data_IF_834143778486
#
_entry.id   IF_834143778486
#
_cell.length_a   1.000
_cell.length_b   1.000
_cell.length_c   1.000
_cell.angle_alpha   90.00
_cell.angle_beta   90.00
_cell.angle_gamma   90.00
#
_symmetry.space_group_name_H-M   'P 1'
#
loop_
_entity.id
_entity.type
_entity.pdbx_description
1 polymer ?
#
# COMPACT_ATOMS: atom_id res chain seq x y z
N UNK A 1 17.11 22.74 16.46
CA UNK A 1 18.14 22.23 15.31
C UNK A 1 17.72 21.45 14.17
N UNK A 2 17.21 22.21 13.16
CA UNK A 2 17.23 21.58 11.90
C UNK A 2 18.62 20.90 11.26
N UNK A 3 18.72 19.68 11.23
CA UNK A 3 19.73 18.56 10.80
C UNK A 3 19.97 19.26 9.44
N UNK A 4 21.57 19.37 8.92
CA UNK A 4 21.97 19.73 7.77
C UNK A 4 20.88 18.70 7.04
N UNK A 5 20.47 19.41 5.55
CA UNK A 5 19.78 18.82 4.59
C UNK A 5 20.72 18.10 3.83
N UNK A 6 20.54 16.42 3.19
CA UNK A 6 21.68 15.58 2.70
C UNK A 6 21.11 16.21 0.98
N UNK A 7 22.50 16.46 0.45
CA UNK A 7 22.45 16.91 -0.98
C UNK A 7 21.76 15.96 -1.66
N UNK A 8 21.16 16.24 -3.09
CA UNK A 8 19.96 15.69 -3.64
C UNK A 8 18.48 15.18 -3.04
N UNK A 9 18.52 15.70 -2.17
CA UNK A 9 17.23 15.58 -1.30
C UNK A 9 15.67 15.81 -2.03
N UNK A 10 14.27 15.15 -1.49
CA UNK A 10 13.68 14.63 -2.23
C UNK A 10 12.96 16.59 -2.58
N UNK A 11 13.41 17.50 -1.55
CA UNK A 11 13.10 19.03 -1.40
C UNK A 11 13.98 19.72 -2.83
N UNK A 12 14.99 19.40 -2.88
CA UNK A 12 15.78 20.03 -3.81
C UNK A 12 15.67 19.41 -4.90
N UNK A 13 15.45 18.19 -5.23
CA UNK A 13 14.46 17.50 -6.60
C UNK A 13 13.29 18.28 -7.19
N UNK A 14 12.57 18.88 -5.87
CA UNK A 14 11.51 19.31 -6.30
C UNK A 14 11.76 21.34 -6.71
N UNK A 15 12.60 21.61 -5.86
CA UNK A 15 12.91 22.92 -6.42
C UNK A 15 13.61 23.00 -8.13
N UNK A 16 14.78 21.88 -8.08
CA UNK A 16 14.91 21.95 -9.81
C UNK A 16 14.23 21.57 -10.91
N UNK A 17 13.10 20.75 -10.22
CA UNK A 17 11.92 20.68 -11.61
C UNK A 17 11.35 21.63 -11.88
N UNK A 18 11.27 22.63 -10.91
CA UNK A 18 10.15 24.40 -10.79
C UNK A 18 11.70 25.20 -11.71
N UNK A 19 12.72 25.07 -11.28
CA UNK A 19 13.73 26.04 -11.37
C UNK A 19 13.95 27.12 -13.29
N UNK A 20 12.78 26.75 -13.89
CA UNK A 20 13.02 26.78 -15.25
C UNK A 20 11.71 27.88 -15.18
N UNK A 21 10.41 27.75 -13.81
CA UNK A 21 9.33 28.35 -13.79
C UNK A 21 9.80 29.68 -13.11
N UNK A 22 9.29 31.01 -13.59
CA UNK A 22 9.54 32.10 -12.80
C UNK A 22 8.75 32.44 -11.70
N UNK A 23 9.42 33.32 -10.79
CA UNK A 23 8.56 33.57 -9.09
C UNK A 23 6.95 34.29 -9.99
N UNK A 24 5.87 34.58 -9.08
CA UNK A 24 5.64 33.99 -8.03
C UNK A 24 5.17 32.23 -8.55
N UNK A 25 4.78 31.73 -9.42
CA UNK A 25 4.66 30.29 -10.11
C UNK A 25 5.12 29.55 -9.79
N UNK A 26 7.03 29.67 -9.53
CA UNK A 26 7.69 28.59 -8.91
C UNK A 26 7.52 27.97 -7.60
N UNK A 27 7.14 29.28 -6.62
CA UNK A 27 7.12 29.38 -5.17
C UNK A 27 5.90 28.24 -4.99
N UNK A 28 4.61 28.78 -5.80
CA UNK A 28 3.58 28.06 -5.99
C UNK A 28 3.24 26.25 -6.08
N UNK A 29 4.47 26.31 -6.92
CA UNK A 29 4.32 24.87 -7.79
C UNK A 29 5.64 24.34 -6.73
N UNK A 30 6.44 24.49 -6.34
CA UNK A 30 7.21 23.73 -5.07
C UNK A 30 6.25 23.40 -4.24
N UNK A 31 5.66 24.67 -3.41
CA UNK A 31 4.41 24.33 -2.15
C UNK A 31 3.65 23.39 -2.40
N UNK A 32 2.62 22.99 -3.54
CA UNK A 32 1.71 22.01 -4.37
C UNK A 32 2.45 21.35 -4.17
N UNK A 33 3.69 20.24 -4.73
CA UNK A 33 4.02 19.87 -5.23
C UNK A 33 4.52 18.57 -3.50
N UNK A 34 5.27 19.43 -2.31
CA UNK A 34 5.22 19.29 -1.01
C UNK A 34 4.10 18.65 -0.64
N UNK A 35 2.89 19.69 -0.58
CA UNK A 35 1.62 19.68 -0.04
C UNK A 35 0.85 18.13 -0.68
N UNK A 36 1.42 18.01 -2.02
CA UNK A 36 0.63 16.88 -2.45
C UNK A 36 1.60 15.44 -2.24
N UNK A 37 2.66 15.46 -1.92
CA UNK A 37 3.45 14.44 -1.81
C UNK A 37 2.94 13.74 0.39
N UNK A 38 3.36 14.79 0.72
CA UNK A 38 2.86 14.96 2.41
C UNK A 38 1.46 14.38 2.32
N UNK A 39 0.49 14.72 2.28
CA UNK A 39 -1.07 14.22 1.52
C UNK A 39 -1.25 12.57 1.34
N UNK A 40 -0.32 12.95 -0.15
CA UNK A 40 -0.40 11.22 -0.56
C UNK A 40 0.42 9.97 0.22
N UNK A 41 1.26 10.38 0.73
CA UNK A 41 2.15 9.69 1.72
C UNK A 41 1.71 9.08 3.03
N UNK A 42 0.82 10.19 4.37
CA UNK A 42 0.27 9.98 5.30
C UNK A 42 -1.14 8.96 5.09
N UNK A 43 -1.86 9.39 4.19
CA UNK A 43 -3.01 8.10 4.59
C UNK A 43 -2.76 6.96 4.75
N UNK A 44 -2.48 6.69 3.23
CA UNK A 44 -2.13 5.41 3.39
C UNK A 44 -1.07 4.58 3.53
N UNK A 45 0.26 5.34 3.89
CA UNK A 45 0.97 4.93 5.25
C UNK A 45 0.70 4.29 6.63
N UNK A 46 -0.32 5.14 6.89
CA UNK A 46 -0.36 4.67 8.19
C UNK A 46 -1.06 4.34 8.18
N UNK A 47 -2.41 4.19 7.39
CA UNK A 47 -3.60 3.13 7.25
C UNK A 47 -2.40 1.41 7.17
N UNK A 48 -1.75 1.14 6.28
CA UNK A 48 -0.94 0.38 5.73
C UNK A 48 -0.15 -0.34 7.22
N UNK A 49 0.79 0.75 8.05
CA UNK A 49 1.40 0.38 9.10
C UNK A 49 0.71 -0.29 10.30
N UNK A 50 -0.89 0.26 10.58
CA UNK A 50 -1.81 0.30 11.41
C UNK A 50 -2.53 -1.52 10.86
N UNK A 51 -2.89 -1.75 9.48
CA UNK A 51 -3.15 -3.07 9.04
C UNK A 51 -2.05 -4.18 9.46
N UNK A 52 -0.64 -4.11 9.09
CA UNK A 52 0.55 -4.52 9.37
C UNK A 52 0.63 -4.86 10.78
N UNK A 53 0.37 -4.02 11.74
CA UNK A 53 0.12 -4.08 13.40
C UNK A 53 -0.70 -5.29 13.71
N UNK A 54 -1.59 -4.43 13.01
CA UNK A 54 -3.48 -5.46 13.77
C UNK A 54 -2.96 -6.95 12.90
N UNK A 55 -2.37 -7.22 12.06
CA UNK A 55 -2.38 -8.65 11.46
C UNK A 55 -1.08 -9.26 12.48
N UNK A 56 -0.02 -8.74 12.94
CA UNK A 56 1.04 -9.26 13.31
C UNK A 56 0.34 -9.29 15.14
N UNK A 57 -0.31 -8.45 15.54
CA UNK A 57 -0.71 -8.23 17.30
C UNK A 57 -1.35 -10.04 17.24
N UNK A 58 -2.26 -10.35 16.14
CA UNK A 58 -2.71 -11.99 16.09
C UNK A 58 -1.71 -13.38 15.48
N UNK A 59 0.10 -12.69 15.71
CA UNK A 59 0.55 -13.70 15.23
C UNK A 59 2.64 -13.62 16.49
N UNK A 60 1.80 -14.06 17.60
CA UNK A 60 2.62 -14.14 18.34
C UNK A 60 4.28 -14.47 17.93
N UNK A 61 4.17 -15.92 17.33
CA UNK A 61 4.76 -16.43 16.44
C UNK A 61 6.02 -15.47 15.77
N UNK A 62 5.45 -14.15 14.91
CA UNK A 62 6.42 -13.72 14.52
C UNK A 62 6.63 -12.80 14.98
N UNK A 63 5.91 -12.17 16.24
CA UNK A 63 6.93 -11.44 16.98
C UNK A 63 7.52 -11.52 17.42
N UNK A 64 7.70 -13.04 18.02
CA UNK A 64 9.34 -13.25 18.58
C UNK A 64 9.91 -13.48 17.68
N UNK A 65 9.98 -13.87 16.74
CA UNK A 65 11.34 -14.08 15.47
C UNK A 65 11.70 -12.46 15.28
N UNK A 66 10.70 -11.65 14.80
CA UNK A 66 11.27 -10.46 14.98
C UNK A 66 12.57 -9.65 15.95
N UNK A 67 11.86 -10.36 17.02
CA UNK A 67 12.32 -10.09 18.53
C UNK A 67 14.21 -10.17 18.41
N UNK A 68 13.54 -11.60 18.14
CA UNK A 68 15.11 -12.33 17.76
C UNK A 68 16.15 -11.71 16.48
N UNK A 69 15.66 -11.21 15.91
CA UNK A 69 16.15 -9.91 14.66
C UNK A 69 16.27 -10.62 13.32
N UNK A 70 15.20 -11.21 13.17
CA UNK A 70 14.02 -11.81 12.09
C UNK A 70 13.57 -10.76 11.59
N UNK A 71 14.05 -10.00 10.92
CA UNK A 71 13.33 -8.21 10.47
C UNK A 71 12.42 -8.13 8.68
N UNK A 72 13.06 -9.89 8.22
CA UNK A 72 12.95 -9.56 6.96
C UNK A 72 11.56 -10.32 6.92
N UNK A 73 10.71 -11.02 7.62
CA UNK A 73 9.78 -11.26 7.59
C UNK A 73 8.87 -10.17 7.43
N UNK A 74 9.03 -9.14 8.38
CA UNK A 74 8.49 -8.11 8.14
C UNK A 74 8.00 -7.55 6.78
N UNK A 75 8.73 -7.46 5.41
CA UNK A 75 8.68 -7.04 3.75
C UNK A 75 7.09 -7.91 3.89
N UNK A 76 7.70 -9.34 3.26
CA UNK A 76 6.19 -9.94 2.78
C UNK A 76 4.84 -9.76 4.00
N UNK A 77 5.33 -9.53 5.24
CA UNK A 77 4.04 -9.23 5.79
C UNK A 77 3.22 -7.83 5.82
N UNK A 78 3.98 -7.20 5.84
CA UNK A 78 3.18 -5.66 5.04
C UNK A 78 2.97 -5.75 4.03
N UNK A 79 3.26 -6.80 2.68
CA UNK A 79 2.65 -6.28 1.83
C UNK A 79 1.87 -7.36 1.55
N UNK A 80 1.48 -8.38 1.91
CA UNK A 80 0.10 -9.39 3.07
C UNK A 80 -0.69 -8.34 3.33
N UNK A 81 -0.48 -7.41 4.36
CA UNK A 81 -1.40 -6.72 5.08
C UNK A 81 -2.24 -5.82 3.96
N UNK A 82 -1.20 -5.21 2.97
CA UNK A 82 -1.82 -3.90 2.00
C UNK A 82 -2.71 -4.78 1.21
N UNK A 83 -2.61 -5.93 0.67
CA UNK A 83 -2.96 -6.84 -0.60
C UNK A 83 -4.44 -6.69 0.51
N UNK A 84 -4.36 -7.55 1.05
CA UNK A 84 -6.34 -7.94 1.81
C UNK A 84 -6.56 -6.27 2.46
N UNK A 85 -6.20 -5.15 2.58
CA UNK A 85 -6.87 -3.96 3.02
C UNK A 85 -6.57 -3.19 1.93
N UNK A 86 -6.10 -2.87 0.61
CA UNK A 86 -6.51 -2.42 -0.60
C UNK A 86 -7.43 -2.12 -1.14
N UNK A 87 -7.92 -0.83 -1.48
CA UNK A 87 -9.37 -0.32 -1.62
C UNK A 87 -9.12 0.49 -2.86
N UNK A 88 -7.71 0.49 -3.74
CA UNK A 88 -8.13 1.31 -5.03
C UNK A 88 -8.58 0.58 -6.18
N UNK A 89 -8.90 1.76 -6.99
CA UNK A 89 -9.18 1.29 -8.45
C UNK A 89 -8.37 1.14 -9.39
N UNK A 90 -8.69 1.04 -10.20
CA UNK A 90 -7.67 1.11 -11.32
C UNK A 90 -8.16 1.39 -12.20
N UNK A 91 -8.61 2.60 -12.82
CA UNK A 91 -9.66 3.63 -13.90
C UNK A 91 -8.89 3.13 -15.53
N UNK A 92 -9.71 3.04 -16.05
CA UNK A 92 -9.20 3.19 -17.81
C UNK A 92 -9.70 3.80 -18.63
N UNK A 93 -9.93 4.10 -19.65
CA UNK A 93 -10.34 5.15 -20.51
C UNK A 93 -10.11 4.24 -21.81
N UNK A 94 -11.37 3.32 -22.37
CA UNK A 94 -10.93 3.30 -23.85
C UNK A 94 -11.01 3.85 -25.00
N UNK A 95 -9.69 3.88 -25.35
CA UNK A 95 -9.07 4.32 -26.79
C UNK A 95 -9.18 4.16 -28.19
N UNK A 96 -9.70 2.59 -28.26
CA UNK A 96 -10.34 2.19 -29.45
C UNK A 96 -11.04 0.96 -29.23
N UNK A 97 -12.02 0.90 -29.84
CA UNK A 97 -13.10 -0.18 -29.79
C UNK A 97 -12.43 -1.47 -29.46
N UNK A 98 -12.75 -1.88 -28.64
CA UNK A 98 -12.48 -3.44 -27.47
C UNK A 98 -13.81 -4.10 -27.88
N UNK A 99 -13.45 -5.77 -27.80
CA UNK A 99 -14.72 -6.65 -27.75
C UNK A 99 -13.99 -7.58 -26.27
N UNK A 100 -14.55 -7.20 -25.06
CA UNK A 100 -14.71 -7.98 -24.10
C UNK A 100 -15.37 -8.89 -24.19
N UNK A 101 -15.38 -10.71 -24.06
CA UNK A 101 -15.67 -11.57 -23.76
C UNK A 101 -15.71 -12.11 -22.09
N UNK A 102 -17.25 -11.75 -21.95
CA UNK A 102 -17.29 -12.73 -20.14
C UNK A 102 -18.04 -13.91 -20.61
N UNK A 103 -18.00 -15.15 -20.68
CA UNK A 103 -18.65 -16.17 -20.47
C UNK A 103 -18.93 -16.16 -22.39
N UNK A 104 -20.51 -15.99 -22.41
CA UNK A 104 -21.28 -16.55 -23.65
C UNK A 104 -21.33 -15.25 -24.45
N UNK A 105 -21.28 -13.79 -23.61
CA UNK A 105 -21.48 -12.48 -23.65
C UNK A 105 -20.22 -12.12 -24.40
N UNK A 106 -20.48 -11.02 -25.54
CA UNK A 106 -19.30 -10.26 -26.00
C UNK A 106 -20.12 -8.84 -25.59
N UNK A 107 -19.12 -8.21 -24.93
CA UNK A 107 -19.47 -6.61 -24.77
C UNK A 107 -18.81 -5.40 -25.29
N UNK A 108 -18.96 -4.87 -26.36
CA UNK A 108 -18.60 -3.97 -27.16
C UNK A 108 -18.43 -2.92 -26.40
N UNK A 109 -17.29 -2.22 -25.95
CA UNK A 109 -16.60 -1.35 -25.45
C UNK A 109 -15.96 -0.27 -26.25
N UNK A 110 -17.08 0.57 -26.32
CA UNK A 110 -16.58 2.17 -27.58
C UNK A 110 -15.26 2.78 -26.60
N UNK A 111 -15.13 3.67 -27.79
CA UNK A 111 -13.89 4.89 -27.21
C UNK A 111 -14.67 5.79 -26.20
N UNK A 112 -14.04 6.26 -25.25
CA UNK A 112 -14.66 7.32 -24.51
C UNK A 112 -15.03 6.46 -23.03
N UNK A 113 -15.31 5.15 -23.34
CA UNK A 113 -15.99 4.07 -21.96
C UNK A 113 -15.00 4.34 -20.92
N UNK A 114 -15.53 4.37 -19.76
CA UNK A 114 -14.35 3.65 -18.42
C UNK A 114 -14.52 2.11 -18.10
N UNK A 115 -13.71 1.55 -18.19
CA UNK A 115 -13.64 0.38 -17.22
C UNK A 115 -12.96 0.33 -15.76
N UNK A 116 -13.23 0.12 -15.08
CA UNK A 116 -12.54 0.15 -13.74
C UNK A 116 -12.50 -1.44 -13.09
N UNK A 117 -11.46 -1.46 -12.45
CA UNK A 117 -11.07 -3.15 -11.62
C UNK A 117 -11.26 -2.33 -10.22
N UNK A 118 -11.65 -2.77 -9.42
CA UNK A 118 -11.32 -2.72 -8.08
C UNK A 118 -10.31 -3.95 -7.06
N UNK A 119 -9.56 -3.25 -6.60
CA UNK A 119 -8.45 -4.21 -6.30
C UNK A 119 -8.60 -5.17 -4.76
N UNK A 120 -9.68 -4.38 -4.50
CA UNK A 120 -10.33 -4.89 -2.98
C UNK A 120 -10.78 -6.29 -3.66
N UNK A 121 -11.20 -6.25 -4.70
CA UNK A 121 -12.17 -7.74 -5.66
C UNK A 121 -10.42 -8.82 -5.87
N UNK A 122 -9.70 -7.97 -6.73
CA UNK A 122 -8.80 -9.00 -7.35
C UNK A 122 -7.85 -9.49 -6.48
N UNK A 123 -7.46 -8.71 -5.86
CA UNK A 123 -6.67 -8.99 -4.72
C UNK A 123 -7.28 -10.24 -3.59
N UNK A 124 -8.11 -10.38 -3.45
CA UNK A 124 -8.51 -11.34 -2.90
C UNK A 124 -10.08 -12.50 -3.38
N UNK A 125 -10.10 -12.14 -4.56
CA UNK A 125 -10.75 -13.20 -5.25
C UNK A 125 -10.38 -13.39 -6.86
N UNK A 126 -9.67 -13.63 -7.22
CA UNK A 126 -8.78 -13.58 -8.35
C UNK A 126 -8.13 -15.09 -7.93
N UNK A 127 -7.65 -16.18 -7.18
CA UNK A 127 -7.43 -17.42 -6.95
C UNK A 127 -8.20 -17.56 -5.57
N UNK A 128 -8.61 -18.77 -5.39
CA UNK A 128 -9.16 -19.25 -3.83
C UNK A 128 -8.11 -18.86 -2.34
N UNK A 129 -7.22 -19.62 -2.78
CA UNK A 129 -6.09 -18.83 -1.74
C UNK A 129 -5.31 -17.92 -1.36
N UNK A 130 -6.06 -16.72 -2.25
CA UNK A 130 -5.82 -15.07 -1.93
C UNK A 130 -7.45 -14.81 -0.96
N UNK A 131 -8.18 -15.17 -0.80
CA UNK A 131 -9.25 -15.53 0.19
C UNK A 131 -8.92 -14.78 1.66
N UNK A 132 -7.56 -15.42 1.90
CA UNK A 132 -6.79 -15.23 3.89
C UNK A 132 -5.64 -14.91 3.46
N UNK A 133 -5.51 -14.11 4.94
CA UNK A 133 -3.93 -13.52 4.75
C UNK A 133 -3.07 -14.93 4.86
N UNK A 134 -1.92 -14.77 3.75
CA UNK A 134 -1.14 -16.03 4.22
C UNK A 134 0.43 -14.65 3.45
N UNK A 135 1.23 -15.01 4.38
CA UNK A 135 2.39 -14.08 3.82
C UNK A 135 3.84 -15.28 3.46
N UNK A 136 2.99 -16.30 3.07
CA UNK A 136 3.65 -17.36 1.70
C UNK A 136 3.61 -16.62 0.19
N UNK A 137 2.42 -15.77 0.14
CA UNK A 137 2.18 -15.38 -0.95
C UNK A 137 3.17 -14.29 -1.33
N UNK A 138 4.45 -13.86 -0.41
CA UNK A 138 5.37 -12.79 -0.71
C UNK A 138 6.52 -13.44 -0.82
N UNK A 139 7.75 -13.23 -1.59
CA UNK A 139 9.48 -13.05 -1.21
C UNK A 139 9.50 -11.61 -1.09
N UNK A 140 9.88 -11.53 -0.03
CA UNK A 140 10.19 -9.87 0.04
C UNK A 140 8.92 -9.40 -0.62
N UNK A 141 9.30 -8.11 -1.13
CA UNK A 141 8.13 -7.67 -1.93
C UNK A 141 7.80 -8.63 -3.40
N UNK A 142 8.35 -9.63 -3.51
CA UNK A 142 7.99 -10.57 -4.95
C UNK A 142 6.55 -10.73 -4.42
N UNK A 143 5.54 -10.79 -5.67
CA UNK A 143 5.02 -11.95 -5.23
C UNK A 143 4.61 -12.94 -6.63
N UNK A 144 5.31 -14.26 -6.21
CA UNK A 144 6.08 -15.33 -7.05
C UNK A 144 4.86 -16.47 -7.68
N UNK A 145 3.83 -16.35 -7.21
CA UNK A 145 2.40 -16.85 -8.06
C UNK A 145 1.49 -16.18 -8.48
N UNK A 146 2.16 -14.97 -9.49
CA UNK A 146 1.28 -14.47 -10.00
C UNK A 146 1.01 -14.67 -11.36
N UNK A 147 1.62 -15.98 -11.95
CA UNK A 147 2.10 -16.53 -13.33
C UNK A 147 1.03 -17.43 -12.91
N UNK A 148 0.12 -17.87 -11.77
CA UNK A 148 -0.98 -18.70 -11.43
C UNK A 148 -2.13 -18.07 -11.62
N UNK A 149 -2.26 -17.07 -11.70
CA UNK A 149 -3.46 -16.23 -12.21
C UNK A 149 -3.82 -15.69 -13.71
N UNK A 150 -4.99 -16.04 -13.98
CA UNK A 150 -5.13 -15.49 -15.31
C UNK A 150 -4.49 -14.11 -16.02
N UNK A 151 -4.29 -13.13 -14.95
CA UNK A 151 -3.36 -12.48 -15.53
C UNK A 151 -2.76 -12.06 -14.66
N UNK A 152 -0.98 -11.40 -14.42
CA UNK A 152 -0.21 -11.28 -13.01
C UNK A 152 -0.37 -9.89 -12.22
N UNK A 153 -1.31 -9.30 -13.04
CA UNK A 153 -1.66 -7.94 -12.94
C UNK A 153 -2.71 -8.03 -12.31
N UNK A 154 -3.46 -9.36 -12.00
CA UNK A 154 -4.82 -8.86 -11.07
C UNK A 154 -4.68 -8.69 -9.65
N UNK A 155 -3.26 -8.78 -9.10
CA UNK A 155 -2.87 -8.87 -7.85
C UNK A 155 -2.02 -7.53 -7.71
N UNK A 156 -2.15 -6.58 -6.95
CA UNK A 156 -1.11 -5.54 -6.70
C UNK A 156 -1.06 -4.73 -5.17
N UNK A 157 -0.05 -4.34 -4.41
CA UNK A 157 -0.04 -3.50 -3.46
C UNK A 157 0.10 -1.87 -4.09
N UNK A 158 1.25 -1.91 -4.49
CA UNK A 158 1.48 -0.84 -5.32
C UNK A 158 1.30 -0.54 -6.54
N UNK A 159 0.52 -1.01 -7.41
CA UNK A 159 0.19 -1.09 -8.65
C UNK A 159 1.34 -1.46 -9.62
N UNK A 160 1.01 -1.53 -11.18
CA UNK A 160 1.80 -1.89 -11.87
C UNK A 160 2.47 -0.92 -13.58
N UNK A 161 3.75 -1.20 -14.02
CA UNK A 161 4.40 -0.63 -14.93
C UNK A 161 4.75 1.14 -14.42
N UNK A 162 4.37 2.09 -15.69
CA UNK A 162 4.19 3.31 -15.14
C UNK A 162 3.53 3.68 -13.96
N UNK A 163 2.51 3.29 -13.94
CA UNK A 163 1.83 3.36 -12.37
C UNK A 163 1.97 2.84 -11.36
N UNK A 164 3.21 2.64 -11.09
CA UNK A 164 3.70 1.63 -9.78
C UNK A 164 3.71 3.21 -8.83
N UNK A 165 3.63 2.53 -7.68
CA UNK A 165 3.66 3.64 -6.69
C UNK A 165 5.12 4.03 -6.22
N UNK A 166 5.28 5.41 -6.85
CA UNK A 166 6.68 6.00 -6.76
C UNK A 166 7.95 5.95 -5.20
N UNK A 167 6.49 5.42 -4.54
CA UNK A 167 6.90 5.80 -2.66
C UNK A 167 7.15 4.27 -1.97
N UNK A 168 7.14 3.03 -2.96
CA UNK A 168 7.04 1.87 -2.54
C UNK A 168 7.94 1.31 -1.93
N UNK A 169 9.35 1.81 -1.86
CA UNK A 169 10.60 1.61 -1.34
C UNK A 169 10.48 2.05 0.12
N UNK A 170 10.52 3.76 -0.26
CA UNK A 170 10.19 4.23 0.88
C UNK A 170 9.19 3.50 2.03
N UNK A 171 7.42 3.39 2.08
CA UNK A 171 6.58 3.35 2.30
C UNK A 171 6.93 1.32 3.37
N UNK A 172 7.87 0.93 2.38
CA UNK A 172 8.26 -0.61 2.43
C UNK A 172 8.67 -0.38 3.84
N UNK A 173 10.32 0.38 3.84
CA UNK A 173 10.90 0.16 4.51
C UNK A 173 10.38 1.09 5.77
N UNK A 174 9.49 2.74 5.89
CA UNK A 174 9.34 3.06 7.49
C UNK A 174 8.13 2.20 7.63
N UNK A 175 7.36 1.41 7.08
CA UNK A 175 6.40 -0.12 7.72
C UNK A 175 7.17 -0.94 8.73
N UNK A 176 8.56 -1.27 7.70
CA UNK A 176 9.29 -2.50 8.54
C UNK A 176 9.73 -1.74 9.54
N UNK A 177 10.60 -1.01 9.41
CA UNK A 177 11.74 -0.81 10.77
C UNK A 177 10.66 -0.05 12.02
N UNK A 178 9.47 0.87 11.43
CA UNK A 178 8.39 1.07 12.91
C UNK A 178 8.06 0.23 13.57
N UNK A 179 7.76 -0.55 13.13
CA UNK A 179 7.05 -2.13 13.20
C UNK A 179 7.70 -2.89 14.43
N UNK A 180 9.35 -2.81 13.73
CA UNK A 180 10.38 -3.61 14.01
C UNK A 180 10.67 -2.57 15.60
N UNK A 181 10.60 -1.49 15.46
CA UNK A 181 10.45 -0.86 17.12
C UNK A 181 10.20 -0.53 18.04
N UNK A 182 8.45 -0.98 17.45
CA UNK A 182 7.56 -1.39 18.39
C UNK A 182 7.51 -2.61 19.17
N UNK A 183 7.38 -3.46 18.57
CA UNK A 183 7.93 -4.74 19.14
C UNK A 183 8.97 -5.19 19.69
N UNK A 184 9.79 -4.32 19.61
CA UNK A 184 11.61 -4.72 20.16
C UNK A 184 11.30 -4.11 21.90
N UNK A 185 10.44 -2.63 21.52
CA UNK A 185 10.88 -2.01 22.54
C UNK A 185 9.63 -2.20 23.44
N UNK A 186 8.66 -2.30 23.28
CA UNK A 186 7.27 -2.88 23.58
C UNK A 186 6.22 -3.76 23.60
N UNK A 187 5.55 -4.53 24.96
CA UNK A 187 4.92 -4.97 24.85
C UNK A 187 3.34 -4.74 24.67
N UNK A 188 3.30 -5.12 23.71
CA UNK A 188 1.56 -4.76 22.76
C UNK A 188 0.44 -5.32 22.86
N UNK A 189 -0.37 -4.75 23.51
CA UNK A 189 -1.64 -5.71 23.89
C UNK A 189 -2.98 -4.92 23.18
N UNK A 190 -3.89 -5.99 21.99
CA UNK A 190 -5.15 -5.34 21.48
C UNK A 190 -5.71 -5.24 22.77
N UNK A 191 -6.76 -4.00 22.36
CA UNK A 191 -8.01 -3.75 23.28
C UNK A 191 -9.01 -3.47 22.01
N UNK A 192 -9.05 -4.36 21.52
CA UNK A 192 -10.01 -4.67 19.99
C UNK A 192 -10.40 -5.68 19.76
N UNK A 193 -11.76 -6.24 18.72
CA UNK A 193 -12.10 -7.65 18.55
C UNK A 193 -12.72 -7.26 17.24
N UNK A 194 -11.89 -7.74 16.31
CA UNK A 194 -12.24 -8.05 14.63
C UNK A 194 -12.32 -6.90 14.26
N UNK A 195 -11.39 -5.95 13.66
CA UNK A 195 -11.98 -5.25 13.20
C UNK A 195 -11.41 -5.25 10.96
N UNK A 196 -12.34 -4.71 10.69
CA UNK A 196 -12.37 -4.69 9.10
C UNK A 196 -12.14 -3.54 8.47
N UNK A 197 -11.56 -3.62 6.92
CA UNK A 197 -11.04 -2.75 6.16
C UNK A 197 -12.80 -2.14 5.84
N UNK A 198 -12.90 -0.94 6.30
CA UNK A 198 -13.66 0.02 6.02
C UNK A 198 -14.81 -0.03 4.74
N UNK A 199 -16.28 -0.86 4.60
CA UNK A 199 -16.64 -1.30 3.73
C UNK A 199 -17.04 -0.52 2.50
N UNK A 200 -17.18 1.07 2.79
CA UNK A 200 -17.36 2.28 1.89
C UNK A 200 -16.57 2.69 1.84
N UNK A 201 -14.86 2.61 2.15
CA UNK A 201 -14.11 3.35 1.21
C UNK A 201 -13.46 2.77 0.07
N UNK A 202 -13.07 4.06 -0.55
CA UNK A 202 -12.69 3.55 -2.08
C UNK A 202 -11.29 4.57 -2.03
N UNK A 203 -10.70 3.96 -2.17
CA UNK A 203 -9.05 4.63 -2.92
C UNK A 203 -7.86 4.14 -1.81
N UNK A 204 -6.61 3.84 -2.17
CA UNK A 204 -5.92 3.74 -1.16
C UNK A 204 -5.71 2.22 0.02
N UNK A 205 -5.10 2.64 0.68
CA UNK A 205 -5.47 1.18 1.86
C UNK A 205 -6.74 2.16 2.79
N UNK A 206 -7.38 0.85 3.04
CA UNK A 206 -8.62 1.16 3.97
C UNK A 206 -8.11 1.45 5.36
N UNK A 207 -9.07 2.14 6.51
CA UNK A 207 -8.88 2.30 7.39
C UNK A 207 -9.68 0.85 8.12
N UNK A 208 -9.33 0.93 9.20
CA UNK A 208 -10.72 -0.13 10.23
C UNK A 208 -11.71 0.75 10.09
N UNK A 209 -12.52 -0.42 10.08
CA UNK A 209 -14.04 0.41 10.31
C UNK A 209 -14.42 0.82 11.89
N UNK A 210 -13.68 0.23 12.95
CA UNK A 210 -13.61 1.14 14.14
C UNK A 210 -12.34 1.24 14.42
N UNK A 211 -12.34 1.71 16.09
CA UNK A 211 -11.23 2.04 16.45
C UNK A 211 -10.63 0.76 17.54
N UNK A 212 -8.89 0.77 16.87
CA UNK A 212 -8.10 0.12 17.21
C UNK A 212 -7.39 0.18 18.40
N UNK A 213 -7.67 0.19 19.80
CA UNK A 213 -6.99 0.84 20.60
C UNK A 213 -5.75 -0.77 20.81
N UNK A 214 -4.41 -0.34 21.58
CA UNK A 214 -3.43 -1.36 22.19
C UNK A 214 -2.64 -0.83 23.42
N UNK A 215 -3.00 -1.42 24.37
CA UNK A 215 -2.24 -1.19 25.70
C UNK A 215 -0.90 -1.21 25.21
N UNK A 216 0.19 -1.04 26.29
CA UNK A 216 1.65 -0.78 25.65
C UNK A 216 2.15 -0.86 27.31
N UNK A 217 3.52 -1.50 27.06
CA UNK A 217 3.97 -1.18 27.91
C UNK A 217 5.65 -1.44 27.88
N UNK A 218 6.26 -0.36 28.53
CA UNK A 218 8.18 -0.66 28.04
C UNK A 218 8.62 -2.03 28.61
N UNK A 219 9.30 -2.54 27.93
CA UNK A 219 10.33 -3.89 27.96
C UNK A 219 11.51 -3.25 28.23
#
# INVERSE_FOLDING_TARGET
>A
CIAPRAEGDLFERICESWAHVPSPEREIGIARDVIVIHMGSQANLFAAMAWTLIFLLARPDVIERIRAGDDGILNPFSHEAIRMTQRSIVLRRVVAPIDFEQGNAIHHLLPGTLVSTMMSVTNTTAAPWLAKFDISNYRGSVFPRSRELAAPELVTTYGHGKHTCPAHRFSTSAITQAISELVRHFDLEPRYKDPHPRPRQLGGVARADRLCKIAYSRR
#
